data_IF_050648912326
#
_entry.id   IF_050648912326
#
_cell.length_a   1.000
_cell.length_b   1.000
_cell.length_c   1.000
_cell.angle_alpha   90.00
_cell.angle_beta   90.00
_cell.angle_gamma   90.00
#
_symmetry.space_group_name_H-M   'P 1'
#
loop_
_entity.id
_entity.type
_entity.pdbx_description
1 polymer ?
#
# COMPACT_ATOMS: atom_id res chain seq x y z
N UNK A 1 6.32 46.44 -13.97
CA UNK A 1 6.95 44.98 -13.76
C UNK A 1 5.60 44.29 -13.91
N UNK A 2 5.00 43.30 -15.53
CA UNK A 2 4.14 42.95 -15.43
C UNK A 2 3.79 41.40 -14.78
N UNK A 3 3.25 41.32 -14.03
CA UNK A 3 3.58 40.09 -13.28
C UNK A 3 2.34 39.26 -14.53
N UNK A 4 3.12 38.14 -14.56
CA UNK A 4 2.83 36.89 -15.65
C UNK A 4 2.13 36.03 -14.60
N UNK A 5 1.33 35.46 -14.15
CA UNK A 5 0.72 34.66 -13.29
C UNK A 5 0.79 33.42 -14.68
N UNK A 6 1.23 32.69 -14.04
CA UNK A 6 1.64 31.49 -14.76
C UNK A 6 0.87 30.59 -13.94
N UNK A 7 -0.42 29.86 -14.34
CA UNK A 7 -1.17 28.56 -14.02
C UNK A 7 -0.54 27.62 -14.45
N UNK A 8 0.70 27.02 -13.46
CA UNK A 8 0.58 25.61 -13.78
C UNK A 8 -0.50 24.74 -13.48
N UNK A 9 -1.31 24.89 -14.38
CA UNK A 9 -2.66 23.56 -14.23
C UNK A 9 -2.41 22.22 -14.22
N UNK A 10 -2.09 21.78 -12.66
CA UNK A 10 -2.52 20.46 -12.63
C UNK A 10 -3.35 19.91 -13.29
N UNK A 11 -3.92 19.28 -14.09
CA UNK A 11 -4.88 18.49 -14.49
C UNK A 11 -5.37 17.46 -13.24
N UNK A 12 -5.99 17.80 -12.68
CA UNK A 12 -6.70 16.57 -11.55
C UNK A 12 -7.73 16.46 -12.27
N UNK A 13 -6.83 14.96 -13.45
CA UNK A 13 -7.88 13.79 -14.08
C UNK A 13 -8.38 12.65 -12.88
N UNK A 14 -9.62 13.30 -12.73
CA UNK A 14 -10.32 11.48 -12.04
C UNK A 14 -9.89 10.54 -12.44
N UNK A 15 -9.30 10.06 -11.58
CA UNK A 15 -9.08 8.42 -11.74
C UNK A 15 -8.60 7.72 -12.92
N UNK A 16 -7.53 7.30 -13.03
CA UNK A 16 -6.90 5.63 -13.64
C UNK A 16 -5.37 5.72 -13.47
N UNK A 17 -5.24 4.59 -12.63
CA UNK A 17 -3.52 4.52 -12.71
C UNK A 17 -2.39 4.87 -12.72
N UNK A 18 -2.03 5.26 -11.53
CA UNK A 18 -0.64 5.74 -11.19
C UNK A 18 0.47 4.97 -12.84
N UNK A 19 0.80 5.76 -13.33
CA UNK A 19 1.19 5.19 -14.36
C UNK A 19 2.90 4.53 -14.60
N UNK A 20 2.45 2.98 -14.53
CA UNK A 20 3.67 2.20 -14.27
C UNK A 20 4.75 2.30 -15.32
N UNK A 21 5.74 3.03 -15.52
CA UNK A 21 6.64 2.78 -16.34
C UNK A 21 7.13 1.67 -16.68
N UNK A 22 6.91 0.24 -16.89
CA UNK A 22 6.71 -1.12 -16.83
C UNK A 22 7.71 -1.02 -18.63
N UNK A 23 8.82 -1.49 -18.69
CA UNK A 23 9.91 -1.80 -19.86
C UNK A 23 8.93 -3.35 -20.41
N UNK A 24 9.03 -2.45 -21.93
CA UNK A 24 8.76 -3.50 -23.05
C UNK A 24 9.50 -4.59 -23.37
N UNK A 25 9.90 -6.05 -23.47
CA UNK A 25 10.21 -7.16 -23.74
C UNK A 25 8.99 -7.73 -24.53
N UNK A 26 8.64 -8.19 -26.21
CA UNK A 26 7.94 -9.17 -26.54
C UNK A 26 7.83 -10.38 -26.38
N UNK A 27 6.73 -11.22 -26.34
CA UNK A 27 7.05 -12.56 -26.61
C UNK A 27 6.43 -12.77 -27.56
N UNK A 28 6.68 -13.35 -29.07
CA UNK A 28 6.14 -14.03 -29.94
C UNK A 28 5.29 -15.14 -30.11
N UNK A 29 4.47 -15.32 -30.74
CA UNK A 29 3.13 -16.61 -30.71
C UNK A 29 3.81 -18.45 -31.02
N UNK A 30 2.57 -18.87 -30.52
CA UNK A 30 2.87 -20.33 -30.76
C UNK A 30 1.74 -20.98 -30.66
N UNK A 31 0.34 -21.47 -31.74
CA UNK A 31 -0.70 -21.66 -32.09
C UNK A 31 -0.47 -23.62 -32.26
N UNK A 32 -1.03 -23.91 -31.25
CA UNK A 32 -1.14 -25.57 -32.15
C UNK A 32 -2.19 -26.31 -31.61
N UNK A 33 -3.15 -27.03 -32.15
CA UNK A 33 -4.13 -27.60 -32.00
C UNK A 33 -3.73 -29.03 -31.64
N UNK A 34 -4.34 -29.70 -31.15
CA UNK A 34 -4.47 -31.04 -30.83
C UNK A 34 -5.38 -32.02 -30.44
N UNK A 35 -6.78 -32.42 -30.67
CA UNK A 35 -7.58 -32.75 -30.14
C UNK A 35 -7.57 -34.27 -29.90
N UNK A 36 -8.76 -34.66 -28.72
CA UNK A 36 -9.12 -36.34 -29.26
C UNK A 36 -10.70 -36.21 -28.48
N UNK A 37 -11.54 -37.27 -29.15
CA UNK A 37 -12.83 -37.37 -29.46
C UNK A 37 -13.47 -37.75 -28.23
N UNK A 38 -14.97 -37.35 -27.72
CA UNK A 38 -15.89 -37.61 -27.38
C UNK A 38 -15.88 -39.86 -27.40
N UNK A 39 -16.69 -39.78 -26.19
CA UNK A 39 -17.83 -40.74 -25.67
C UNK A 39 -18.42 -40.47 -24.73
N UNK A 40 -19.58 -40.55 -25.07
CA UNK A 40 -20.86 -40.92 -23.71
C UNK A 40 -21.05 -42.14 -23.22
N UNK A 41 -21.50 -41.65 -21.55
CA UNK A 41 -21.99 -42.74 -21.20
C UNK A 41 -21.98 -43.49 -19.85
N UNK A 42 -21.99 -43.61 -18.93
CA UNK A 42 -22.68 -44.29 -17.51
C UNK A 42 -22.29 -44.45 -16.39
N UNK A 43 -22.45 -43.62 -16.08
CA UNK A 43 -22.66 -44.42 -14.22
C UNK A 43 -21.50 -44.42 -13.22
N UNK A 44 -21.22 -43.66 -12.18
CA UNK A 44 -19.81 -43.87 -11.27
C UNK A 44 -20.27 -42.86 -10.20
N UNK A 45 -21.02 -43.12 -9.51
CA UNK A 45 -20.78 -42.45 -8.04
C UNK A 45 -19.63 -42.33 -7.32
N UNK A 46 -18.69 -40.99 -8.03
CA UNK A 46 -17.74 -40.39 -6.96
C UNK A 46 -17.95 -38.84 -7.02
N UNK A 47 -18.71 -38.64 -5.70
CA UNK A 47 -18.87 -36.85 -5.29
C UNK A 47 -16.73 -37.07 -5.37
N UNK A 48 -16.32 -36.31 -6.23
CA UNK A 48 -15.41 -35.65 -5.69
C UNK A 48 -15.53 -34.38 -5.52
N UNK A 49 -16.26 -34.34 -4.17
CA UNK A 49 -15.73 -33.04 -3.14
C UNK A 49 -14.62 -32.79 -2.66
N UNK A 50 -13.98 -31.90 -4.27
CA UNK A 50 -13.29 -30.72 -4.04
C UNK A 50 -13.91 -30.19 -2.63
N UNK A 51 -13.37 -30.88 -1.30
CA UNK A 51 -14.19 -30.14 -0.20
C UNK A 51 -13.09 -28.80 -0.35
N UNK A 52 -14.00 -27.69 -0.95
CA UNK A 52 -13.46 -26.13 -0.63
C UNK A 52 -13.60 -26.63 0.88
N UNK A 53 -12.72 -25.76 1.56
CA UNK A 53 -12.71 -25.38 2.95
C UNK A 53 -13.48 -23.83 2.69
N UNK A 54 -14.82 -24.22 3.42
CA UNK A 54 -16.02 -23.24 3.57
C UNK A 54 -15.42 -22.37 4.37
N UNK A 55 -14.85 -20.94 3.66
CA UNK A 55 -14.64 -19.94 3.76
C UNK A 55 -15.54 -19.07 4.50
N UNK A 56 -15.91 -19.13 5.95
CA UNK A 56 -16.32 -18.19 6.89
C UNK A 56 -16.18 -17.00 6.72
N UNK A 57 -14.99 -16.58 5.87
CA UNK A 57 -15.27 -15.04 5.95
C UNK A 57 -14.79 -14.86 4.62
N UNK A 58 -15.47 -13.36 3.78
CA UNK A 58 -14.51 -12.94 2.96
C UNK A 58 -13.12 -12.24 3.07
N UNK A 59 -12.14 -12.43 2.59
CA UNK A 59 -10.94 -11.46 2.45
C UNK A 59 -10.90 -10.34 2.72
N UNK A 60 -10.55 -9.47 3.76
CA UNK A 60 -10.02 -8.10 3.51
C UNK A 60 -9.16 -8.29 3.21
N UNK A 61 -8.87 -7.29 1.53
CA UNK A 61 -7.56 -7.05 0.84
C UNK A 61 -6.86 -5.75 1.18
N UNK A 62 -7.50 -5.21 2.74
CA UNK A 62 -6.09 -4.37 2.97
C UNK A 62 -5.19 -4.82 3.64
N UNK A 63 -4.41 -3.83 3.62
CA UNK A 63 -3.05 -3.63 4.07
C UNK A 63 -2.94 -3.44 5.73
N UNK A 64 -3.87 -2.30 6.28
CA UNK A 64 -4.24 -2.68 7.33
C UNK A 64 -5.68 -2.27 8.43
N UNK A 65 -5.27 -3.31 8.98
CA UNK A 65 -7.23 -4.03 8.91
C UNK A 65 -7.09 -3.52 10.79
N UNK A 66 -7.97 -2.46 10.90
CA UNK A 66 -8.21 -2.04 12.22
C UNK A 66 -8.90 -3.84 13.34
N UNK A 67 -8.54 -3.55 14.23
CA UNK A 67 -8.57 -4.63 14.94
C UNK A 67 -10.04 -4.69 15.22
N UNK A 68 -11.07 -3.27 15.95
CA UNK A 68 -12.75 -3.13 15.81
C UNK A 68 -13.19 -3.40 14.52
N UNK A 69 -12.51 -3.89 13.37
CA UNK A 69 -13.27 -4.18 12.28
C UNK A 69 -13.53 -5.80 12.23
N UNK A 70 -12.67 -6.54 13.01
CA UNK A 70 -12.31 -8.23 13.07
C UNK A 70 -13.10 -8.36 13.58
N UNK A 71 -14.25 -9.92 12.73
CA UNK A 71 -14.93 -10.59 13.48
C UNK A 71 -14.48 -11.34 14.52
N UNK A 72 -15.46 -11.63 15.70
CA UNK A 72 -14.86 -11.79 16.81
C UNK A 72 -14.42 -13.27 17.27
N UNK A 73 -14.15 -14.36 16.40
CA UNK A 73 -13.54 -15.51 16.13
C UNK A 73 -12.09 -15.56 15.88
N UNK A 74 -12.44 -14.31 15.12
CA UNK A 74 -10.50 -13.74 14.60
C UNK A 74 -10.20 -12.77 15.86
N UNK A 75 -10.94 -11.98 16.78
CA UNK A 75 -10.48 -11.02 17.52
C UNK A 75 -9.84 -11.93 18.58
N UNK A 76 -10.77 -13.36 18.87
CA UNK A 76 -10.29 -14.23 20.09
C UNK A 76 -9.03 -14.78 19.55
N UNK A 77 -8.84 -15.64 18.35
CA UNK A 77 -7.50 -16.09 18.01
C UNK A 77 -6.32 -14.90 18.28
N UNK A 78 -6.52 -13.52 17.89
CA UNK A 78 -5.35 -12.98 17.91
C UNK A 78 -5.18 -12.21 19.49
N UNK A 79 -6.20 -12.34 20.14
CA UNK A 79 -5.90 -11.97 21.50
C UNK A 79 -5.04 -12.77 21.95
N UNK A 80 -5.19 -14.04 22.05
CA UNK A 80 -4.96 -15.09 22.60
C UNK A 80 -3.26 -15.62 22.23
N UNK A 81 -3.42 -14.96 20.96
CA UNK A 81 -2.06 -15.00 20.39
C UNK A 81 -0.87 -14.21 21.20
N UNK A 82 -1.49 -12.68 21.34
CA UNK A 82 -0.80 -11.59 21.56
C UNK A 82 -0.35 -11.94 23.12
N UNK A 83 -1.46 -12.78 23.80
CA UNK A 83 -1.40 -12.58 25.06
C UNK A 83 -0.45 -13.33 25.51
N UNK A 84 -0.26 -14.74 25.23
CA UNK A 84 -0.12 -15.61 25.52
C UNK A 84 1.65 -16.11 24.73
N UNK A 85 1.50 -14.88 23.56
CA UNK A 85 2.93 -15.16 22.65
C UNK A 85 2.42 -16.13 21.60
N UNK A 86 1.33 -16.87 21.85
CA UNK A 86 1.62 -18.10 20.86
C UNK A 86 0.19 -18.81 20.87
N UNK A 87 -0.84 -18.93 19.78
CA UNK A 87 -2.08 -19.49 19.44
C UNK A 87 -1.62 -20.76 18.59
N UNK A 88 -2.37 -22.11 19.37
CA UNK A 88 -1.75 -22.91 18.21
C UNK A 88 -3.11 -23.77 17.89
N UNK A 89 -3.26 -24.45 17.26
CA UNK A 89 -4.71 -25.39 16.63
C UNK A 89 -4.29 -26.00 15.35
N UNK A 90 -5.57 -27.37 15.72
CA UNK A 90 -4.88 -28.84 14.62
C UNK A 90 -6.05 -28.66 13.46
N UNK A 91 -6.80 -27.36 13.88
CA UNK A 91 -7.36 -26.93 12.13
C UNK A 91 -7.33 -25.77 11.23
N UNK A 92 -7.83 -25.36 11.02
CA UNK A 92 -7.38 -23.49 10.02
C UNK A 92 -8.21 -22.94 11.03
N UNK A 93 -7.24 -21.22 11.31
CA UNK A 93 -7.14 -20.33 11.87
C UNK A 93 -8.01 -19.40 11.24
N UNK A 94 -9.10 -18.90 11.82
CA UNK A 94 -10.02 -18.40 10.93
C UNK A 94 -9.20 -16.24 10.46
N UNK A 95 -8.16 -16.50 11.48
CA UNK A 95 -7.88 -14.95 10.77
C UNK A 95 -6.64 -15.34 9.50
N UNK A 96 -6.54 -16.93 9.02
CA UNK A 96 -6.14 -17.49 7.76
C UNK A 96 -7.44 -16.79 6.41
N UNK A 97 -8.92 -17.10 6.91
CA UNK A 97 -9.99 -16.74 6.34
C UNK A 97 -9.51 -15.47 6.32
N UNK A 98 -9.60 -14.55 7.47
CA UNK A 98 -10.32 -12.99 7.48
C UNK A 98 -9.28 -12.33 6.61
N UNK A 99 -7.65 -12.08 6.84
CA UNK A 99 -6.93 -11.68 6.06
C UNK A 99 -5.69 -12.46 5.65
N UNK A 100 -4.75 -11.63 4.99
CA UNK A 100 -3.44 -12.29 4.15
C UNK A 100 -2.46 -12.37 5.50
N UNK A 101 -2.39 -12.92 6.18
CA UNK A 101 -0.92 -12.69 7.01
C UNK A 101 0.64 -12.22 6.43
N UNK A 102 0.91 -12.82 5.27
CA UNK A 102 2.11 -12.22 4.82
C UNK A 102 1.97 -10.79 4.30
N UNK A 103 1.06 -9.95 4.37
CA UNK A 103 0.72 -8.24 3.66
C UNK A 103 0.25 -7.51 4.43
N UNK A 104 -0.41 -8.44 5.69
CA UNK A 104 -1.86 -7.11 6.32
C UNK A 104 -0.92 -7.33 7.81
N UNK A 105 -1.45 -5.77 7.92
CA UNK A 105 -1.14 -5.31 9.64
C UNK A 105 -2.62 -5.26 10.22
N UNK A 106 -2.44 -5.87 11.83
CA UNK A 106 -3.70 -5.58 12.51
C UNK A 106 -3.21 -4.06 13.33
N UNK A 107 -4.09 -3.15 13.15
CA UNK A 107 -3.97 -1.84 14.19
C UNK A 107 -5.02 -2.37 15.35
N UNK A 108 -4.29 -1.58 16.27
CA UNK A 108 -5.25 -1.92 17.87
C UNK A 108 -4.50 -0.45 18.80
N UNK A 109 -5.20 0.46 18.88
CA UNK A 109 -5.04 1.29 19.23
C UNK A 109 -3.83 2.19 19.59
N UNK A 110 -3.34 2.39 18.02
CA UNK A 110 -2.41 3.18 17.34
C UNK A 110 -0.66 2.19 17.17
N UNK A 111 -1.07 0.78 17.86
CA UNK A 111 -0.31 0.07 17.62
C UNK A 111 -0.12 -0.77 16.36
N UNK A 112 0.66 -1.23 15.21
CA UNK A 112 0.66 -2.16 14.43
C UNK A 112 1.50 -3.58 14.88
N UNK A 113 0.26 -4.60 14.84
CA UNK A 113 0.89 -5.45 14.67
C UNK A 113 1.10 -7.00 13.26
N UNK A 114 1.86 -7.48 13.20
CA UNK A 114 2.44 -8.53 12.39
C UNK A 114 1.91 -9.74 12.59
N UNK A 115 1.08 -10.02 11.93
CA UNK A 115 0.35 -11.74 12.76
C UNK A 115 1.15 -12.66 11.10
N UNK A 116 1.87 -13.52 12.16
CA UNK A 116 3.14 -14.50 11.60
C UNK A 116 2.43 -15.58 11.47
N UNK A 117 2.21 -16.78 10.89
CA UNK A 117 1.80 -18.21 10.46
C UNK A 117 2.66 -19.12 9.96
N UNK A 118 2.83 -20.48 10.76
CA UNK A 118 3.97 -21.18 11.27
C UNK A 118 3.18 -22.45 11.32
N UNK A 119 3.73 -23.61 10.90
CA UNK A 119 3.19 -24.82 11.15
C UNK A 119 4.31 -25.89 11.76
N UNK A 120 3.92 -25.91 13.05
CA UNK A 120 4.89 -27.08 14.34
C UNK A 120 4.47 -28.01 14.67
N UNK A 121 5.16 -28.97 14.14
CA UNK A 121 4.69 -30.10 15.38
C UNK A 121 3.39 -30.70 14.45
N UNK A 122 2.57 -30.37 13.42
CA UNK A 122 1.33 -30.77 12.67
C UNK A 122 0.20 -29.81 13.30
N UNK A 123 0.44 -28.56 14.41
CA UNK A 123 -0.74 -27.54 14.67
C UNK A 123 -0.09 -26.26 13.87
N UNK A 124 -0.95 -25.62 12.98
CA UNK A 124 -1.19 -24.29 12.50
C UNK A 124 -0.73 -23.22 14.22
N UNK A 125 0.27 -22.45 13.73
CA UNK A 125 0.71 -21.76 15.11
C UNK A 125 0.44 -20.81 14.50
N UNK A 126 -0.15 -19.32 15.20
CA UNK A 126 -0.50 -18.15 15.16
C UNK A 126 0.49 -17.11 16.10
N UNK A 127 1.94 -16.65 15.42
CA UNK A 127 2.55 -15.38 16.39
C UNK A 127 2.12 -13.87 16.51
N UNK A 128 2.39 -12.84 17.10
CA UNK A 128 1.80 -11.80 16.83
C UNK A 128 3.07 -10.96 17.22
N UNK A 129 3.83 -10.18 16.59
CA UNK A 129 4.38 -9.16 16.89
C UNK A 129 4.51 -7.82 16.44
N UNK A 130 4.68 -6.99 17.77
CA UNK A 130 4.59 -5.69 17.51
C UNK A 130 5.30 -5.18 16.31
N UNK A 131 4.87 -3.93 15.43
CA UNK A 131 5.43 -3.58 14.05
C UNK A 131 5.38 -1.92 14.33
N UNK A 132 6.50 -1.45 14.14
CA UNK A 132 6.37 0.05 14.64
C UNK A 132 6.33 0.77 13.55
N UNK A 133 6.47 0.17 12.03
CA UNK A 133 6.07 0.91 10.74
C UNK A 133 6.32 -0.12 9.97
N UNK A 134 4.67 -0.17 9.24
CA UNK A 134 3.79 -0.99 8.32
C UNK A 134 4.68 -0.58 6.76
N UNK A 135 5.02 -1.78 6.30
CA UNK A 135 5.31 -1.82 4.68
C UNK A 135 4.37 -1.55 3.67
N UNK A 136 3.95 -0.81 3.04
CA UNK A 136 2.58 -1.03 2.46
C UNK A 136 3.35 -1.47 0.76
N UNK A 137 3.06 -2.69 0.31
CA UNK A 137 3.70 -3.31 -1.13
C UNK A 137 3.34 -2.16 -2.31
N UNK A 138 2.49 -1.76 -2.10
CA UNK A 138 2.28 -0.72 -3.50
C UNK A 138 3.26 0.51 -3.52
N UNK A 139 3.44 0.73 -2.30
CA UNK A 139 4.33 2.09 -1.63
C UNK A 139 3.08 3.48 -1.95
N UNK A 140 3.75 4.56 -1.45
CA UNK A 140 2.82 5.66 -1.61
C UNK A 140 3.88 6.74 -2.64
N UNK A 141 3.54 7.68 -3.36
CA UNK A 141 4.08 8.61 -4.70
C UNK A 141 3.74 10.17 -4.56
N UNK A 142 4.66 10.59 -3.95
CA UNK A 142 4.12 12.03 -3.73
C UNK A 142 5.32 12.61 -5.15
N UNK A 143 4.09 13.53 -5.88
CA UNK A 143 4.66 14.78 -7.00
C UNK A 143 4.92 15.58 -6.60
N UNK A 144 6.19 16.37 -6.82
CA UNK A 144 6.32 17.97 -6.51
C UNK A 144 6.36 18.29 -7.96
N UNK A 145 5.84 19.67 -8.17
CA UNK A 145 6.04 20.45 -9.52
C UNK A 145 6.14 21.59 -9.00
N UNK A 146 7.60 22.10 -9.83
CA UNK A 146 8.13 23.65 -9.72
C UNK A 146 6.97 24.58 -10.63
N UNK A 147 6.61 25.90 -9.64
CA UNK A 147 5.87 26.67 -10.88
C UNK A 147 6.51 27.70 -10.35
N UNK A 148 7.81 27.95 -9.70
CA UNK A 148 8.54 29.15 -9.74
C UNK A 148 9.61 29.59 -11.12
N UNK A 149 9.74 30.31 -11.16
CA UNK A 149 10.97 30.62 -12.19
C UNK A 149 12.60 30.52 -12.01
N UNK A 150 12.63 30.16 -10.70
CA UNK A 150 13.96 29.09 -10.44
C UNK A 150 14.08 28.03 -9.56
N UNK A 151 15.31 27.51 -10.40
CA UNK A 151 15.19 25.59 -9.75
C UNK A 151 15.10 25.56 -8.23
N UNK A 152 14.44 24.74 -7.99
CA UNK A 152 14.59 23.63 -5.98
C UNK A 152 15.43 22.94 -6.24
N UNK A 153 15.59 22.60 -5.20
CA UNK A 153 15.91 21.49 -4.63
C UNK A 153 14.95 20.54 -4.06
N UNK A 154 14.77 19.55 -4.22
CA UNK A 154 13.67 19.06 -3.34
C UNK A 154 14.31 17.57 -2.43
N UNK A 155 13.89 17.00 -1.26
CA UNK A 155 14.05 15.98 -0.47
C UNK A 155 13.13 15.46 0.61
N UNK A 156 13.32 14.48 0.43
CA UNK A 156 12.67 14.10 1.76
C UNK A 156 13.58 13.36 2.66
N UNK A 157 13.01 13.86 4.27
CA UNK A 157 13.34 13.48 5.39
C UNK A 157 12.71 12.62 6.47
N UNK A 158 13.29 11.89 7.20
CA UNK A 158 12.61 10.84 7.91
C UNK A 158 13.49 11.55 8.90
N UNK A 159 12.71 11.82 10.09
CA UNK A 159 13.37 12.13 11.72
C UNK A 159 14.97 12.63 11.37
N UNK A 160 14.54 13.81 10.84
CA UNK A 160 15.41 15.01 10.39
C UNK A 160 16.57 14.48 9.42
N UNK A 161 16.80 13.00 8.81
CA UNK A 161 17.85 12.06 8.15
C UNK A 161 16.94 12.67 6.80
N UNK A 162 17.83 12.92 5.68
CA UNK A 162 17.69 12.78 4.26
C UNK A 162 17.19 11.12 4.17
N UNK A 163 16.14 10.44 3.47
CA UNK A 163 15.71 9.28 2.62
C UNK A 163 15.45 9.33 1.60
N UNK A 164 14.99 10.34 0.74
CA UNK A 164 15.58 10.33 -1.02
C UNK A 164 15.70 11.92 -1.53
N UNK A 165 16.38 11.70 -2.59
CA UNK A 165 16.93 13.27 -2.83
C UNK A 165 18.03 13.66 -2.38
N UNK A 166 18.51 14.70 -2.17
CA UNK A 166 18.53 15.82 -3.39
C UNK A 166 18.11 15.75 -4.21
N UNK A 167 17.06 16.06 -5.05
CA UNK A 167 16.95 16.89 -6.39
C UNK A 167 16.55 17.67 -6.72
N UNK A 168 17.15 18.54 -7.66
CA UNK A 168 16.90 19.82 -8.30
C UNK A 168 15.60 19.28 -9.63
N UNK A 169 14.69 20.42 -9.39
CA UNK A 169 13.58 20.58 -10.12
C UNK A 169 13.34 21.96 -10.57
N UNK A 170 13.27 22.14 -12.07
CA UNK A 170 13.51 22.92 -13.21
C UNK A 170 12.49 23.96 -12.91
N UNK A 171 12.21 24.83 -13.38
CA UNK A 171 11.46 25.59 -13.66
C UNK A 171 10.11 24.91 -14.38
N UNK A 172 8.83 24.80 -14.04
CA UNK A 172 7.58 24.02 -14.97
C UNK A 172 8.02 22.30 -14.97
N UNK A 173 9.54 22.19 -14.47
CA UNK A 173 9.39 20.60 -14.22
C UNK A 173 8.99 20.11 -13.03
N UNK A 174 8.62 18.50 -12.67
CA UNK A 174 7.95 17.65 -12.13
C UNK A 174 9.01 16.90 -11.75
N UNK A 175 9.39 16.35 -10.35
CA UNK A 175 9.96 15.11 -10.00
C UNK A 175 8.83 14.45 -8.97
N UNK A 176 8.97 13.17 -8.66
CA UNK A 176 8.37 12.13 -7.60
C UNK A 176 9.01 11.66 -6.57
N UNK A 177 8.60 11.46 -5.58
CA UNK A 177 9.99 10.60 -4.70
C UNK A 177 8.57 9.46 -3.75
N UNK A 178 9.09 8.20 -3.87
CA UNK A 178 8.46 6.54 -3.28
C UNK A 178 8.25 6.59 -2.18
N UNK A 179 7.60 6.11 -1.02
CA UNK A 179 7.77 5.49 0.09
C UNK A 179 6.76 4.33 0.64
N UNK A 180 7.63 3.43 0.51
CA UNK A 180 6.55 2.36 0.94
C UNK A 180 6.10 2.14 2.42
N UNK A 181 7.31 2.24 3.54
CA UNK A 181 6.93 2.26 5.04
C UNK A 181 5.92 3.58 5.71
N UNK A 182 4.76 3.10 5.88
CA UNK A 182 4.39 3.84 6.66
C UNK A 182 4.60 4.85 7.73
N UNK A 183 3.99 5.67 7.75
CA UNK A 183 4.95 7.05 8.39
C UNK A 183 4.43 8.60 8.10
N UNK A 184 4.84 9.44 9.20
CA UNK A 184 5.44 11.29 8.53
C UNK A 184 6.54 11.00 8.56
N UNK A 185 6.44 11.86 6.52
CA UNK A 185 7.99 12.30 6.32
C UNK A 185 7.84 14.15 6.29
N UNK A 186 9.35 14.44 6.01
CA UNK A 186 8.96 15.80 5.35
C UNK A 186 9.47 16.29 4.14
N UNK A 187 8.73 16.33 3.00
CA UNK A 187 9.56 17.10 2.02
C UNK A 187 10.01 18.47 2.47
N UNK A 188 11.20 18.67 2.05
CA UNK A 188 11.85 19.88 2.35
C UNK A 188 12.71 20.59 0.91
N UNK A 189 12.31 21.58 0.46
CA UNK A 189 12.47 22.36 -0.43
C UNK A 189 13.04 23.71 -0.29
N UNK A 190 14.51 24.01 -1.42
CA UNK A 190 14.91 25.26 -1.39
C UNK A 190 15.39 24.95 -2.36
N UNK A 191 15.27 27.11 -2.52
CA UNK A 191 15.91 27.70 -3.25
C UNK A 191 17.32 28.46 -3.47
N UNK A 192 17.44 28.42 -4.26
CA UNK A 192 19.27 29.13 -4.44
C UNK A 192 18.86 30.84 -3.46
N UNK A 193 17.93 31.39 -3.84
CA UNK A 193 17.69 32.49 -3.40
C UNK A 193 17.07 32.79 -2.00
N UNK A 194 17.18 31.70 -0.77
CA UNK A 194 17.14 31.45 0.10
C UNK A 194 15.47 31.16 -0.05
N UNK A 195 14.74 30.71 -0.55
CA UNK A 195 13.49 30.04 -0.29
C UNK A 195 13.72 29.27 0.66
N UNK A 196 13.08 28.39 1.63
CA UNK A 196 13.11 27.63 2.00
C UNK A 196 12.17 26.86 2.70
N UNK A 197 11.32 25.81 2.10
CA UNK A 197 9.61 25.39 2.69
C UNK A 197 9.79 24.09 3.02
N UNK A 198 9.10 23.83 4.47
CA UNK A 198 8.82 22.21 4.54
C UNK A 198 7.67 21.95 4.55
N UNK A 199 7.05 20.70 4.08
CA UNK A 199 5.94 20.56 4.74
C UNK A 199 5.89 18.69 5.14
N UNK A 200 5.08 17.87 5.80
CA UNK A 200 4.34 16.80 6.25
C UNK A 200 4.12 15.84 4.99
N UNK A 201 4.08 14.87 4.68
CA UNK A 201 3.41 14.04 3.43
C UNK A 201 3.64 12.44 4.94
N UNK A 202 1.90 12.46 4.71
CA UNK A 202 1.90 10.93 5.69
C UNK A 202 1.57 10.12 4.38
N UNK A 203 2.35 8.83 4.86
CA UNK A 203 2.25 7.57 3.92
C UNK A 203 1.69 6.78 4.88
N UNK A 204 0.35 6.49 4.14
CA UNK A 204 -0.60 5.41 4.84
C UNK A 204 -1.40 4.72 3.94
N UNK A 205 -2.27 4.27 4.18
CA UNK A 205 -3.04 3.10 3.46
C UNK A 205 -4.33 4.23 3.10
N UNK A 206 -4.71 5.28 3.87
CA UNK A 206 -5.34 6.14 3.65
C UNK A 206 -5.15 7.23 2.51
N UNK A 207 -3.98 7.72 2.05
CA UNK A 207 -3.64 9.05 1.52
C UNK A 207 -2.94 8.30 0.20
N UNK A 208 -3.75 8.95 -1.19
CA UNK A 208 -3.11 8.11 -2.46
C UNK A 208 -2.79 9.66 -3.14
N UNK A 209 -1.57 8.90 -3.30
CA UNK A 209 -1.29 10.18 -4.87
C UNK A 209 -0.78 11.55 -4.00
N UNK A 210 -0.22 11.67 -3.59
CA UNK A 210 0.14 13.57 -2.75
C UNK A 210 0.54 14.12 -3.96
N UNK A 211 0.10 15.64 -4.15
CA UNK A 211 0.93 16.50 -4.99
C UNK A 211 1.75 17.69 -4.34
N UNK A 212 2.47 18.03 -4.06
CA UNK A 212 2.73 19.11 -3.91
C UNK A 212 3.31 20.19 -5.15
N UNK A 213 3.18 21.66 -5.18
CA UNK A 213 2.97 22.25 -6.31
C UNK A 213 4.21 23.45 -5.45
N UNK A 214 5.38 23.63 -5.94
CA UNK A 214 6.43 24.99 -5.39
C UNK A 214 5.84 26.04 -6.19
N UNK A 215 5.53 27.33 -5.55
CA UNK A 215 5.21 28.61 -5.55
C UNK A 215 5.66 29.67 -5.22
N UNK A 216 5.86 31.12 -5.41
CA UNK A 216 6.41 31.94 -4.81
C UNK A 216 6.20 32.40 -3.54
N UNK A 217 5.01 31.96 -2.89
CA UNK A 217 4.08 32.39 -2.03
C UNK A 217 4.49 31.32 -1.09
N UNK A 218 4.44 30.26 -1.05
CA UNK A 218 4.97 28.89 -0.68
C UNK A 218 5.06 27.25 -1.41
N UNK A 219 4.31 26.33 -0.27
CA UNK A 219 4.00 24.93 -0.89
C UNK A 219 2.56 24.85 -1.21
N UNK A 220 1.94 24.54 -2.04
CA UNK A 220 0.99 24.07 -2.10
C UNK A 220 0.15 22.43 -2.28
N UNK A 221 -0.13 21.83 -0.94
CA UNK A 221 -0.35 20.87 -0.91
C UNK A 221 -1.98 20.41 -1.28
N UNK A 222 -1.64 19.19 -2.67
CA UNK A 222 -3.26 18.30 -2.03
C UNK A 222 -3.22 17.00 -1.80
N UNK A 223 -3.59 16.74 -1.63
CA UNK A 223 -4.10 15.03 -0.61
C UNK A 223 -5.29 14.96 -0.70
N UNK A 224 -5.25 13.05 -1.72
CA UNK A 224 -6.71 12.66 -2.11
C UNK A 224 -6.75 11.32 -0.84
N UNK A 225 -7.86 11.06 -0.43
CA UNK A 225 -8.51 9.84 0.86
C UNK A 225 -8.62 8.91 -0.38
N UNK A 226 -8.23 8.05 0.01
CA UNK A 226 -8.61 6.84 -0.70
C UNK A 226 -9.75 6.40 0.04
N UNK A 227 -10.95 5.97 -0.96
CA UNK A 227 -11.59 5.11 0.03
C UNK A 227 -11.31 4.07 0.09
N UNK A 228 -11.33 3.38 1.33
CA UNK A 228 -11.41 2.23 2.08
C UNK A 228 -12.46 1.60 2.10
N UNK A 229 -12.70 0.22 1.13
CA UNK A 229 -13.74 -0.85 2.06
C UNK A 229 -13.55 -1.18 2.79
N UNK A 230 -14.89 -1.51 3.83
CA UNK A 230 -15.02 -1.90 5.41
C UNK A 230 -14.31 -3.44 4.47
N UNK A 231 -14.08 -3.83 5.80
CA UNK A 231 -13.66 -5.27 5.84
C UNK A 231 -15.09 -5.87 6.41
N UNK A 232 -15.50 -7.07 5.79
CA UNK A 232 -16.78 -7.71 6.12
C UNK A 232 -18.18 -7.23 5.93
#
# INVERSE_FOLDING_TARGET
MLRRTFLVTFASGAAAGCLDASDTTATDGGNETLGLRATSDTNGTNETESATVERRYRRCDRVIVPYASLPDDVRAEFDAAREDGRYATDGTLYLLQALDPSVSYVERDGTYYRPDVTQEGGETVLRVAVEDRPTLPTGRTLTVGNGREEPVTAAIADDGRTVAGPEVVEPGAITSFRREVVGTYALRVRGEDGFAETVKWPVSERYACPTVAVTDDGLDVTMEETTLEGCW
#
